data_IF_689167721288
#
_entry.id   IF_689167721288
#
_cell.length_a   1.000
_cell.length_b   1.000
_cell.length_c   1.000
_cell.angle_alpha   90.00
_cell.angle_beta   90.00
_cell.angle_gamma   90.00
#
_symmetry.space_group_name_H-M   'P 1'
#
loop_
_entity.id
_entity.type
_entity.pdbx_description
1 polymer ?
#
# COMPACT_ATOMS: atom_id res chain seq x y z
N UNK A 1 -52.50 41.72 -64.78
CA UNK A 1 -50.93 41.72 -64.52
C UNK A 1 -50.93 40.96 -63.55
N UNK A 2 -50.64 39.19 -63.32
CA UNK A 2 -50.02 38.53 -62.57
C UNK A 2 -50.27 38.91 -60.87
N UNK A 3 -50.55 37.61 -60.32
CA UNK A 3 -50.30 37.13 -59.04
C UNK A 3 -49.13 37.11 -58.40
N UNK A 4 -48.51 37.15 -57.48
CA UNK A 4 -47.46 36.48 -56.47
C UNK A 4 -47.91 34.90 -56.43
N UNK A 5 -47.29 34.46 -56.90
CA UNK A 5 -46.60 32.78 -56.47
C UNK A 5 -46.22 33.00 -54.83
N UNK A 6 -46.83 32.24 -54.31
CA UNK A 6 -46.64 31.84 -52.73
C UNK A 6 -45.86 30.77 -53.02
N UNK A 7 -44.05 30.51 -53.31
CA UNK A 7 -43.40 29.38 -53.07
C UNK A 7 -42.79 29.13 -52.28
N UNK A 8 -42.91 27.78 -51.75
CA UNK A 8 -43.39 27.00 -50.16
C UNK A 8 -41.83 26.36 -50.42
N UNK A 9 -40.51 27.04 -50.08
CA UNK A 9 -39.22 26.70 -49.83
C UNK A 9 -38.80 26.66 -48.41
N UNK A 10 -39.86 26.78 -47.73
CA UNK A 10 -39.19 26.48 -46.12
C UNK A 10 -39.22 24.93 -45.47
N UNK A 11 -39.81 24.19 -45.58
CA UNK A 11 -40.23 23.19 -45.12
C UNK A 11 -38.87 21.79 -45.50
N UNK A 12 -38.27 21.77 -47.02
CA UNK A 12 -37.08 20.69 -46.78
C UNK A 12 -35.99 21.12 -46.26
N UNK A 13 -35.41 22.54 -46.41
CA UNK A 13 -34.29 22.70 -45.49
C UNK A 13 -34.39 22.72 -44.15
N UNK A 14 -35.41 22.83 -43.27
CA UNK A 14 -35.56 22.51 -41.92
C UNK A 14 -35.17 20.92 -41.75
N UNK A 15 -36.26 20.16 -42.21
CA UNK A 15 -35.63 18.98 -41.75
C UNK A 15 -34.13 18.82 -42.42
N UNK A 16 -33.92 18.94 -42.96
CA UNK A 16 -32.29 18.79 -43.54
C UNK A 16 -31.56 19.45 -41.76
N UNK A 17 -31.62 20.52 -41.75
CA UNK A 17 -31.08 21.04 -40.36
C UNK A 17 -31.15 19.91 -38.97
N UNK A 18 -32.24 19.89 -38.90
CA UNK A 18 -32.71 18.78 -37.78
C UNK A 18 -32.54 17.63 -37.46
N UNK A 19 -32.34 16.74 -39.25
CA UNK A 19 -31.37 15.60 -39.15
C UNK A 19 -30.17 15.53 -38.95
N UNK A 20 -29.17 16.99 -39.41
CA UNK A 20 -27.86 17.05 -39.16
C UNK A 20 -27.72 17.36 -37.97
N UNK A 21 -28.75 18.05 -37.23
CA UNK A 21 -28.52 18.39 -35.45
C UNK A 21 -28.81 17.49 -34.82
N UNK A 22 -29.74 16.33 -34.83
CA UNK A 22 -30.37 15.09 -34.59
C UNK A 22 -28.92 13.92 -34.73
N UNK A 23 -27.99 14.35 -35.56
CA UNK A 23 -26.52 13.53 -35.77
C UNK A 23 -25.58 13.24 -35.41
N UNK A 24 -24.93 14.99 -35.63
CA UNK A 24 -23.94 15.78 -34.44
C UNK A 24 -24.79 15.63 -33.04
N UNK A 25 -26.04 15.51 -32.42
CA UNK A 25 -25.99 15.09 -31.23
C UNK A 25 -25.92 13.85 -30.71
N UNK A 26 -26.50 12.49 -31.26
CA UNK A 26 -25.86 11.58 -31.79
C UNK A 26 -24.40 10.73 -31.45
N UNK A 27 -23.75 11.68 -32.13
CA UNK A 27 -22.12 11.23 -32.55
C UNK A 27 -21.52 12.38 -31.11
N UNK A 28 -21.99 13.25 -30.37
CA UNK A 28 -21.87 13.58 -29.48
C UNK A 28 -22.07 13.06 -28.13
N UNK A 29 -23.31 12.40 -28.21
CA UNK A 29 -23.47 11.35 -26.80
C UNK A 29 -22.51 10.27 -26.89
N UNK A 30 -22.14 9.23 -28.23
CA UNK A 30 -21.17 8.61 -28.67
C UNK A 30 -20.06 9.10 -27.92
N UNK A 31 -19.67 9.77 -28.33
CA UNK A 31 -18.15 10.41 -28.15
C UNK A 31 -18.27 10.63 -26.27
N UNK A 32 -19.17 10.99 -25.72
CA UNK A 32 -19.35 11.24 -24.09
C UNK A 32 -19.28 9.92 -23.79
N UNK A 33 -20.08 9.01 -24.07
CA UNK A 33 -20.23 7.83 -23.80
C UNK A 33 -18.94 6.67 -23.52
N UNK A 34 -18.50 7.04 -24.77
CA UNK A 34 -16.78 6.63 -24.78
C UNK A 34 -16.06 6.97 -24.40
N UNK A 35 -15.65 8.55 -24.13
CA UNK A 35 -15.05 8.67 -22.75
C UNK A 35 -15.32 8.68 -21.74
N UNK A 36 -16.84 8.61 -21.20
CA UNK A 36 -16.99 8.08 -19.83
C UNK A 36 -16.38 6.95 -19.74
N UNK A 37 -16.41 6.30 -20.54
CA UNK A 37 -15.85 4.46 -20.34
C UNK A 37 -14.60 4.27 -20.12
N UNK A 38 -13.77 4.95 -21.15
CA UNK A 38 -12.17 4.78 -20.83
C UNK A 38 -12.02 5.74 -19.55
N UNK A 39 -12.32 6.66 -19.02
CA UNK A 39 -12.14 7.25 -18.20
C UNK A 39 -12.09 6.36 -16.80
N UNK A 40 -13.10 5.79 -16.52
CA UNK A 40 -13.61 4.82 -15.42
C UNK A 40 -12.58 3.44 -15.77
N UNK A 41 -12.48 3.13 -17.24
CA UNK A 41 -11.66 2.22 -16.97
C UNK A 41 -9.90 2.30 -17.00
N UNK A 42 -9.68 3.36 -17.31
CA UNK A 42 -8.19 4.41 -16.65
C UNK A 42 -8.16 4.55 -15.56
N UNK A 43 -8.86 5.34 -14.98
CA UNK A 43 -9.21 5.35 -13.29
C UNK A 43 -8.88 3.77 -12.51
N UNK A 44 -10.14 3.24 -13.35
CA UNK A 44 -9.69 1.14 -12.38
C UNK A 44 -8.06 1.13 -12.40
N UNK A 45 -7.52 1.35 -13.63
CA UNK A 45 -6.13 0.25 -14.11
C UNK A 45 -5.24 1.05 -13.27
N UNK A 46 -5.72 2.50 -12.94
CA UNK A 46 -4.05 3.65 -12.48
C UNK A 46 -4.28 3.13 -10.54
N UNK A 47 -5.44 3.22 -10.32
CA UNK A 47 -5.87 2.49 -9.07
C UNK A 47 -5.02 1.27 -8.57
N UNK A 48 -5.72 0.00 -9.69
CA UNK A 48 -5.35 -1.19 -9.31
C UNK A 48 -3.38 -1.29 -9.60
N UNK A 49 -3.03 -0.88 -10.39
CA UNK A 49 -1.62 -0.65 -10.85
C UNK A 49 -0.60 0.33 -9.26
N UNK A 50 -1.36 1.10 -8.85
CA UNK A 50 -0.85 1.98 -8.12
C UNK A 50 -0.82 1.34 -6.50
N UNK A 51 -1.94 0.76 -6.07
CA UNK A 51 -1.86 0.30 -5.27
C UNK A 51 -1.06 -1.64 -5.01
N UNK A 52 -0.84 -1.98 -6.07
CA UNK A 52 -0.13 -3.01 -6.23
C UNK A 52 1.65 -2.57 -6.50
N UNK A 53 1.77 -1.29 -6.65
CA UNK A 53 3.12 -0.69 -6.92
C UNK A 53 3.49 -0.15 -5.13
N UNK A 54 2.53 0.52 -4.57
CA UNK A 54 2.86 0.87 -3.19
C UNK A 54 2.87 -0.30 -2.14
N UNK A 55 1.93 -1.65 -2.32
CA UNK A 55 1.57 -2.67 -1.90
C UNK A 55 3.19 -3.32 -2.32
N UNK A 56 4.16 -3.60 -2.99
CA UNK A 56 5.63 -4.25 -3.20
C UNK A 56 6.38 -2.37 -2.59
N UNK A 57 6.42 -1.77 -2.67
CA UNK A 57 7.13 -0.60 -1.92
C UNK A 57 7.58 -1.00 -0.17
N UNK A 58 6.00 -1.15 0.64
CA UNK A 58 5.97 -1.30 1.82
C UNK A 58 6.26 -2.60 1.65
N UNK A 59 6.24 -3.31 1.30
CA UNK A 59 6.55 -4.75 1.46
C UNK A 59 7.93 -4.28 1.64
N UNK A 60 8.60 -3.98 0.74
CA UNK A 60 9.91 -4.31 0.55
C UNK A 60 10.60 -3.25 2.28
N UNK A 61 9.63 -2.36 2.37
CA UNK A 61 10.08 -1.38 3.71
C UNK A 61 9.97 -2.54 4.92
N UNK A 62 9.31 -3.02 5.00
CA UNK A 62 8.64 -3.84 5.90
C UNK A 62 9.98 -5.17 6.15
N UNK A 63 10.44 -5.58 5.14
CA UNK A 63 11.26 -6.53 5.06
C UNK A 63 12.68 -5.66 5.78
N UNK A 64 12.78 -4.74 5.14
CA UNK A 64 14.53 -3.86 6.10
C UNK A 64 14.19 -3.35 6.86
N UNK A 65 12.79 -3.05 7.37
CA UNK A 65 12.75 -2.56 8.93
C UNK A 65 13.05 -3.93 10.04
N UNK A 66 12.15 -5.04 9.50
CA UNK A 66 12.72 -5.90 10.33
C UNK A 66 13.74 -6.61 10.16
N UNK A 67 14.99 -6.81 9.65
CA UNK A 67 15.78 -6.93 9.61
C UNK A 67 16.97 -6.05 10.51
N UNK A 68 16.16 -4.82 10.03
CA UNK A 68 16.66 -3.47 11.04
C UNK A 68 16.57 -3.71 12.40
N UNK A 69 15.28 -4.47 12.74
CA UNK A 69 15.42 -4.71 14.44
C UNK A 69 16.29 -5.50 15.34
N UNK A 70 16.02 -6.85 14.36
CA UNK A 70 16.91 -8.02 14.83
C UNK A 70 18.44 -7.24 15.08
N UNK A 71 19.04 -6.32 13.90
CA UNK A 71 20.15 -5.65 14.18
C UNK A 71 20.54 -4.92 15.44
N UNK A 72 19.67 -4.07 15.51
CA UNK A 72 19.07 -3.31 16.43
C UNK A 72 19.28 -4.27 17.54
N UNK A 73 18.90 -5.00 18.28
CA UNK A 73 18.26 -5.73 19.42
C UNK A 73 19.88 -6.42 19.83
N UNK A 74 20.59 -6.71 18.75
CA UNK A 74 21.95 -7.22 18.91
C UNK A 74 22.66 -6.66 19.26
N UNK A 75 22.67 -5.31 18.93
CA UNK A 75 23.11 -4.22 19.57
C UNK A 75 22.87 -3.70 20.57
N UNK A 76 21.58 -4.01 21.12
CA UNK A 76 21.54 -3.68 22.47
C UNK A 76 22.03 -4.22 23.43
N UNK A 77 22.03 -5.62 22.90
CA UNK A 77 22.39 -6.87 23.89
C UNK A 77 23.88 -6.50 24.04
N UNK A 78 24.36 -5.97 23.09
CA UNK A 78 26.71 -5.85 23.27
C UNK A 78 26.43 -4.66 23.88
N UNK A 79 25.08 -3.74 23.99
CA UNK A 79 25.73 -2.58 24.64
C UNK A 79 25.26 -3.03 25.90
N UNK A 80 23.98 -3.46 26.13
CA UNK A 80 24.03 -3.95 27.99
C UNK A 80 25.14 -4.49 28.62
N UNK A 81 25.51 -5.57 27.44
CA UNK A 81 26.60 -6.79 28.29
C UNK A 81 28.14 -5.62 28.16
N UNK A 82 28.21 -4.45 27.52
CA UNK A 82 29.32 -3.77 27.44
C UNK A 82 29.41 -2.77 28.91
N UNK A 83 28.15 -2.17 29.20
CA UNK A 83 27.97 -1.13 30.17
C UNK A 83 27.39 -2.04 31.51
N UNK A 84 26.72 -2.80 31.88
CA UNK A 84 26.98 -3.93 32.33
C UNK A 84 25.57 -3.17 33.59
N UNK A 85 24.66 -2.16 33.13
CA UNK A 85 24.17 -1.52 33.71
C UNK A 85 22.84 -0.87 32.91
N UNK A 86 22.06 -1.31 32.77
CA UNK A 86 20.53 -1.25 32.18
C UNK A 86 20.38 0.02 32.04
N UNK A 87 20.66 1.10 33.14
CA UNK A 87 20.33 2.22 33.40
C UNK A 87 21.15 3.24 32.59
N UNK A 88 21.78 2.26 31.88
CA UNK A 88 22.85 3.66 31.40
C UNK A 88 22.63 4.51 30.12
N UNK A 89 22.66 5.93 30.35
CA UNK A 89 22.14 6.26 28.59
C UNK A 89 22.68 5.78 27.33
N UNK A 90 23.22 4.92 27.13
CA UNK A 90 23.69 4.64 26.11
C UNK A 90 22.75 3.30 26.02
N UNK A 91 22.21 2.11 26.95
CA UNK A 91 21.66 1.05 26.95
C UNK A 91 20.50 1.32 26.97
N UNK A 92 19.31 2.40 27.52
CA UNK A 92 18.44 3.58 27.18
C UNK A 92 18.31 3.76 25.70
N UNK A 93 19.20 4.51 25.12
CA UNK A 93 19.09 5.12 23.52
C UNK A 93 19.00 4.30 22.56
N UNK A 94 20.03 2.54 23.06
CA UNK A 94 19.75 1.77 22.19
C UNK A 94 18.49 0.89 22.28
N UNK A 95 17.83 1.21 23.51
CA UNK A 95 16.70 -0.02 23.44
C UNK A 95 15.16 1.31 22.84
N UNK A 96 15.88 2.00 23.02
CA UNK A 96 14.72 3.59 22.47
C UNK A 96 14.77 3.40 21.24
N UNK A 97 15.19 3.34 20.70
CA UNK A 97 16.17 2.76 18.99
C UNK A 97 15.28 1.70 18.30
N UNK A 98 15.74 0.80 19.40
CA UNK A 98 15.26 -0.70 18.75
C UNK A 98 13.78 -0.91 19.28
N UNK A 99 12.95 -0.29 20.06
CA UNK A 99 11.50 -0.05 20.46
C UNK A 99 11.20 0.64 18.72
N UNK A 100 11.39 1.63 18.66
CA UNK A 100 10.87 3.31 17.83
C UNK A 100 10.72 1.99 16.38
N UNK A 101 12.20 1.38 16.33
CA UNK A 101 12.14 0.54 15.32
C UNK A 101 10.83 -0.46 14.64
N UNK A 102 10.53 -1.28 16.10
CA UNK A 102 9.55 -1.87 15.96
C UNK A 102 7.88 -0.78 15.90
N UNK A 103 7.41 0.03 16.19
CA UNK A 103 6.88 1.03 16.05
C UNK A 103 6.74 1.90 14.66
N UNK A 104 7.90 1.29 13.64
CA UNK A 104 7.87 1.97 12.28
C UNK A 104 7.13 0.63 11.48
N UNK A 105 7.87 -0.85 12.54
CA UNK A 105 7.28 -1.76 11.60
C UNK A 105 5.63 -2.09 11.70
N UNK A 106 5.21 -1.54 12.90
CA UNK A 106 3.58 -1.73 12.97
C UNK A 106 2.61 -0.99 12.74
N UNK A 107 3.40 0.41 12.03
CA UNK A 107 2.68 1.88 11.08
C UNK A 107 2.93 1.19 9.52
N UNK A 108 3.95 0.78 9.18
CA UNK A 108 3.93 -0.11 8.00
C UNK A 108 2.86 -1.28 8.08
N UNK A 109 2.78 -1.98 8.93
CA UNK A 109 2.10 -3.14 8.89
C UNK A 109 0.40 -3.13 8.37
N UNK A 110 0.17 -2.07 9.92
CA UNK A 110 -1.21 -1.36 9.56
C UNK A 110 -1.72 -0.85 8.58
N UNK A 111 -0.67 0.30 7.67
CA UNK A 111 -0.59 0.69 6.55
C UNK A 111 -1.37 -0.41 5.21
N UNK A 112 -0.72 -1.59 5.28
CA UNK A 112 -0.35 -2.85 4.41
C UNK A 112 -1.74 -3.46 4.41
N UNK A 113 -2.08 -3.28 5.90
CA UNK A 113 -3.72 -4.34 5.72
C UNK A 113 -4.32 -3.85 5.63
N UNK A 114 -4.34 -2.27 5.13
CA UNK A 114 -5.25 -1.75 4.26
C UNK A 114 -6.11 -2.27 3.43
N UNK A 115 -4.81 -2.68 2.47
CA UNK A 115 -4.93 -2.82 1.55
C UNK A 115 -5.37 -4.69 1.55
N UNK A 116 -5.05 -5.27 2.25
CA UNK A 116 -5.10 -6.63 2.34
C UNK A 116 -5.97 -7.21 3.22
N UNK A 117 -7.02 -6.29 4.26
CA UNK A 117 -8.14 -7.12 4.81
C UNK A 117 -7.48 -7.11 6.24
N UNK A 118 -8.36 -7.48 7.37
CA UNK A 118 -8.68 -7.49 8.56
C UNK A 118 -7.57 -8.74 9.03
N UNK A 119 -7.20 -9.45 8.36
CA UNK A 119 -6.58 -10.96 8.36
C UNK A 119 -5.27 -10.86 8.78
N UNK A 120 -4.86 -9.79 7.23
CA UNK A 120 -3.47 -9.19 7.57
C UNK A 120 -3.18 -8.69 8.58
N UNK A 121 -3.88 -7.36 9.11
CA UNK A 121 -4.12 -6.72 9.86
C UNK A 121 -3.75 -7.46 11.11
N UNK A 122 -4.11 -8.71 11.60
CA UNK A 122 -4.13 -9.01 12.72
C UNK A 122 -2.51 -10.16 12.84
N UNK A 123 -2.26 -10.31 11.49
CA UNK A 123 -0.92 -11.33 11.23
C UNK A 123 -0.13 -9.59 11.66
N UNK A 124 0.29 -9.01 11.12
CA UNK A 124 1.09 -7.98 11.61
C UNK A 124 1.43 -7.12 12.60
N UNK A 125 -0.14 -7.09 13.32
CA UNK A 125 -0.20 -6.72 14.81
C UNK A 125 0.80 -7.44 15.89
N UNK A 126 0.46 -8.66 15.79
CA UNK A 126 0.71 -10.32 16.66
C UNK A 126 2.67 -9.93 16.05
N UNK A 127 2.92 -9.79 14.81
CA UNK A 127 4.25 -9.76 14.42
C UNK A 127 5.31 -8.55 15.38
N UNK A 128 4.26 -7.58 15.21
CA UNK A 128 4.77 -6.39 15.84
C UNK A 128 4.58 -6.58 17.67
N UNK A 129 3.65 -7.00 18.14
CA UNK A 129 3.76 -7.25 19.68
C UNK A 129 5.00 -8.41 19.58
N UNK A 130 5.04 -9.65 18.97
CA UNK A 130 6.22 -10.23 18.94
C UNK A 130 8.07 -9.62 19.12
N UNK A 131 7.85 -8.72 18.07
CA UNK A 131 9.10 -8.10 18.35
C UNK A 131 9.39 -6.96 19.44
N UNK A 132 8.33 -6.45 19.55
CA UNK A 132 8.27 -5.60 20.77
C UNK A 132 8.78 -6.21 22.61
N UNK A 133 8.24 -7.18 22.54
CA UNK A 133 8.68 -8.51 23.19
C UNK A 133 10.09 -9.21 23.58
N UNK A 134 10.72 -9.32 22.39
CA UNK A 134 11.82 -9.39 22.03
C UNK A 134 12.64 -8.36 22.25
N UNK A 135 12.76 -7.16 22.01
CA UNK A 135 13.48 -6.14 22.82
C UNK A 135 13.04 -6.13 23.92
N UNK A 136 11.92 -6.12 24.30
CA UNK A 136 12.22 -6.12 26.04
C UNK A 136 13.00 -7.17 26.46
N UNK A 137 13.00 -8.65 26.18
CA UNK A 137 13.56 -9.61 26.32
C UNK A 137 15.18 -9.27 26.24
N UNK A 138 16.01 -8.78 25.30
CA UNK A 138 16.87 -8.40 24.75
C UNK A 138 17.33 -6.94 26.32
N UNK A 139 16.72 -6.58 26.46
CA UNK A 139 17.08 -5.54 27.49
C UNK A 139 17.23 -6.24 28.71
N UNK A 140 16.19 -7.00 28.81
CA UNK A 140 16.57 -7.86 30.60
C UNK A 140 17.62 -9.19 30.31
N UNK A 141 17.68 -9.80 29.53
CA UNK A 141 19.01 -10.53 29.33
C UNK A 141 20.36 -10.34 28.81
N UNK A 142 21.30 -10.78 29.57
CA UNK A 142 22.83 -10.40 28.45
C UNK A 142 23.61 -11.50 28.18
N UNK A 143 23.11 -12.07 27.17
CA UNK A 143 23.31 -13.61 27.33
C UNK A 143 22.89 -13.98 25.25
N UNK A 144 23.65 -13.32 24.85
CA UNK A 144 24.55 -14.06 23.16
C UNK A 144 23.66 -15.01 22.04
N UNK A 145 21.75 -15.27 22.57
CA UNK A 145 20.99 -15.97 21.36
C UNK A 145 20.24 -14.91 21.65
N UNK A 146 20.11 -14.12 21.37
CA UNK A 146 19.47 -12.40 20.45
C UNK A 146 18.93 -13.54 19.27
N UNK A 147 19.33 -14.48 18.67
CA UNK A 147 18.70 -14.72 17.18
C UNK A 147 17.39 -16.14 17.79
N UNK A 148 18.28 -16.87 18.92
CA UNK A 148 17.00 -17.56 19.28
C UNK A 148 15.64 -16.90 19.32
N UNK A 149 15.66 -15.55 20.00
CA UNK A 149 14.44 -15.19 20.23
C UNK A 149 13.98 -14.53 19.17
N UNK A 150 14.24 -14.59 17.95
CA UNK A 150 13.46 -14.74 16.65
C UNK A 150 13.02 -15.60 15.85
N UNK A 151 12.97 -16.76 16.60
CA UNK A 151 12.77 -18.08 15.83
C UNK A 151 10.96 -17.75 15.39
N UNK A 152 10.53 -17.56 16.49
CA UNK A 152 9.01 -17.30 16.54
C UNK A 152 8.41 -16.22 15.38
N UNK A 153 9.02 -15.51 15.62
CA UNK A 153 8.95 -14.23 14.52
C UNK A 153 9.65 -14.05 13.41
N UNK A 154 10.70 -14.95 13.18
CA UNK A 154 11.40 -15.55 11.60
C UNK A 154 9.95 -16.41 10.97
N UNK A 155 9.81 -17.32 11.68
CA UNK A 155 8.27 -18.12 10.93
C UNK A 155 7.01 -17.56 10.80
N UNK A 156 6.58 -16.40 11.48
CA UNK A 156 5.64 -15.45 10.93
C UNK A 156 6.05 -14.71 9.77
N UNK A 157 7.07 -14.03 9.78
CA UNK A 157 7.36 -12.77 9.21
C UNK A 157 7.65 -13.91 7.82
N UNK A 158 8.26 -14.89 7.72
CA UNK A 158 8.44 -16.08 6.34
C UNK A 158 6.94 -15.94 6.15
N UNK A 159 5.78 -16.37 6.71
CA UNK A 159 4.45 -16.59 5.51
C UNK A 159 4.21 -15.29 5.27
N UNK A 160 4.32 -14.10 6.10
CA UNK A 160 4.37 -12.80 5.50
C UNK A 160 4.76 -12.38 4.09
N UNK A 161 6.15 -12.76 4.07
CA UNK A 161 6.87 -12.73 3.13
C UNK A 161 6.91 -12.93 1.92
N UNK A 162 5.96 -14.20 2.41
CA UNK A 162 5.84 -15.57 0.86
C UNK A 162 4.69 -14.76 0.13
N UNK A 163 3.71 -13.81 1.01
CA UNK A 163 2.44 -13.21 0.57
C UNK A 163 3.37 -12.03 -0.11
N UNK A 164 3.79 -11.33 0.09
CA UNK A 164 4.31 -9.98 -0.23
C UNK A 164 5.27 -10.44 -1.71
N UNK A 165 5.53 -11.57 -1.52
CA UNK A 165 6.41 -12.20 -2.81
C UNK A 165 5.28 -12.61 -3.72
N UNK A 166 4.41 -13.26 -3.36
CA UNK A 166 2.90 -13.61 -4.37
C UNK A 166 2.73 -12.67 -5.02
N UNK A 167 2.47 -11.92 -4.36
CA UNK A 167 1.12 -10.37 -5.19
C UNK A 167 2.29 -9.45 -5.78
N UNK A 168 3.59 -9.82 -5.51
CA UNK A 168 4.39 -8.68 -6.64
C UNK A 168 4.37 -9.71 -7.84
N UNK A 169 4.84 -11.00 -7.61
CA UNK A 169 5.43 -11.86 -8.96
C UNK A 169 4.32 -12.23 -9.77
N UNK A 170 2.26 -12.31 -9.63
CA UNK A 170 1.16 -12.36 -10.35
C UNK A 170 1.74 -11.53 -11.30
N UNK A 171 2.14 -12.02 -12.59
CA UNK A 171 1.80 -11.28 -13.63
C UNK A 171 0.33 -11.23 -14.57
N UNK A 172 -0.12 -10.55 -14.88
CA UNK A 172 -1.47 -10.46 -15.72
C UNK A 172 -0.36 -11.11 -17.22
#
# INVERSE_FOLDING_TARGET
>A
MAEPKDSGGGKGNANVFAYISFFVAALSLVATMYQAYLNTRYVELIQTSVSRGETARTCKDLIDVYFQIKFRTGALASTLEREKNSNSPSVIAASSEALNTVSRFAALGTFLANFQGEEKRAQYTALSNELARIVDLAYKTPTSDASKLFEKADALFSTMNADCVRSATTRL
#
